data_IF_470836236321
#
_entry.id   IF_470836236321
#
_cell.length_a   1.000
_cell.length_b   1.000
_cell.length_c   1.000
_cell.angle_alpha   90.00
_cell.angle_beta   90.00
_cell.angle_gamma   90.00
#
_symmetry.space_group_name_H-M   'P 1'
#
loop_
_entity.id
_entity.type
_entity.pdbx_description
1 polymer ?
#
# COMPACT_ATOMS: atom_id res chain seq x y z
N UNK A 1 51.32 -22.14 -10.66
CA UNK A 1 51.16 -21.06 -9.94
C UNK A 1 49.39 -20.69 -10.62
N UNK A 2 48.69 -20.43 -9.34
CA UNK A 2 47.27 -20.38 -9.56
C UNK A 2 46.99 -18.64 -8.87
N UNK A 3 46.42 -17.68 -9.74
CA UNK A 3 45.78 -16.92 -9.49
C UNK A 3 44.51 -17.02 -8.45
N UNK A 4 44.47 -15.77 -7.43
CA UNK A 4 42.94 -15.87 -7.00
C UNK A 4 42.52 -15.67 -7.79
N UNK A 5 41.02 -16.08 -8.42
CA UNK A 5 39.76 -15.27 -8.77
C UNK A 5 39.35 -14.52 -8.05
N UNK A 6 39.47 -13.48 -7.82
CA UNK A 6 38.34 -12.08 -6.59
C UNK A 6 36.99 -11.66 -7.22
N UNK A 7 36.29 -12.70 -6.99
CA UNK A 7 34.88 -13.01 -7.39
C UNK A 7 34.43 -11.27 -6.61
N UNK A 8 34.11 -10.13 -7.11
CA UNK A 8 33.32 -9.32 -7.00
C UNK A 8 31.85 -9.80 -7.17
N UNK A 9 31.48 -9.95 -5.96
CA UNK A 9 30.00 -10.50 -6.06
C UNK A 9 29.54 -9.14 -5.44
N UNK A 10 28.69 -8.05 -5.92
CA UNK A 10 27.89 -6.89 -5.88
C UNK A 10 27.07 -6.85 -4.51
N UNK A 11 27.61 -6.12 -3.37
CA UNK A 11 26.42 -6.40 -2.62
C UNK A 11 26.04 -6.51 -1.33
N UNK A 12 26.55 -6.65 -0.40
CA UNK A 12 25.64 -7.18 0.87
C UNK A 12 24.01 -6.85 0.89
N UNK A 13 23.13 -7.66 0.54
CA UNK A 13 22.00 -6.89 0.41
C UNK A 13 21.46 -5.81 1.61
N UNK A 14 21.19 -4.68 1.06
CA UNK A 14 20.63 -3.69 1.69
C UNK A 14 19.76 -4.80 3.07
N UNK A 15 20.52 -4.35 4.42
CA UNK A 15 19.86 -4.98 5.35
C UNK A 15 18.99 -6.27 5.20
N UNK A 16 19.78 -7.19 5.96
CA UNK A 16 18.98 -9.02 5.79
C UNK A 16 17.40 -8.57 5.91
N UNK A 17 17.26 -8.41 5.42
CA UNK A 17 15.39 -8.82 5.54
C UNK A 17 14.33 -7.68 4.28
N UNK A 18 15.27 -7.57 3.31
CA UNK A 18 14.70 -6.19 2.63
C UNK A 18 14.81 -6.65 0.97
N UNK A 19 13.87 -6.85 0.14
CA UNK A 19 14.43 -6.64 -1.25
C UNK A 19 14.03 -5.74 -2.06
N UNK A 20 14.74 -5.53 -3.33
CA UNK A 20 13.93 -3.97 -4.30
C UNK A 20 13.31 -4.63 -5.75
N UNK A 21 12.06 -3.91 -5.49
CA UNK A 21 11.03 -4.29 -6.35
C UNK A 21 11.95 -3.46 -7.92
N UNK A 22 12.19 -3.91 -8.75
CA UNK A 22 12.60 -3.62 -10.04
C UNK A 22 11.17 -3.94 -10.71
N UNK A 23 10.56 -3.20 -11.41
CA UNK A 23 9.56 -3.18 -11.87
C UNK A 23 10.68 -3.62 -13.45
N UNK A 24 9.51 -4.36 -14.81
CA UNK A 24 9.86 -3.50 -16.09
C UNK A 24 10.45 -2.40 -16.52
N UNK A 25 9.70 -1.51 -15.83
CA UNK A 25 9.62 -0.30 -16.64
C UNK A 25 9.81 1.22 -14.86
N UNK A 26 10.39 2.33 -15.26
CA UNK A 26 10.61 3.27 -14.64
C UNK A 26 8.84 3.43 -13.86
N UNK A 27 8.31 3.20 -12.78
CA UNK A 27 7.48 3.37 -11.89
C UNK A 27 7.67 4.21 -11.30
N UNK A 28 7.16 5.66 -11.42
CA UNK A 28 7.69 6.82 -10.23
C UNK A 28 6.34 7.00 -9.53
N UNK A 29 6.56 7.28 -7.85
CA UNK A 29 5.45 6.99 -6.81
C UNK A 29 4.88 5.35 -6.86
N UNK A 30 5.78 4.49 -7.00
CA UNK A 30 5.11 2.75 -6.65
C UNK A 30 3.53 2.89 -5.44
N UNK A 31 2.79 2.16 -5.69
CA UNK A 31 2.05 1.71 -4.48
C UNK A 31 1.99 0.01 -4.90
N UNK A 32 1.81 -0.54 -3.67
CA UNK A 32 2.06 -2.14 -4.04
C UNK A 32 0.50 -2.46 -3.20
N UNK A 33 0.23 -3.29 -3.81
CA UNK A 33 -1.06 -4.47 -3.38
C UNK A 33 -0.68 -5.67 -3.47
N UNK A 34 -1.29 -6.82 -2.53
CA UNK A 34 -1.52 -8.63 -2.28
C UNK A 34 -2.45 -9.22 -2.53
N UNK A 35 -2.55 -10.15 -3.46
CA UNK A 35 -4.32 -11.12 -3.40
C UNK A 35 -4.09 -11.80 -4.64
N UNK A 36 -4.99 -12.45 -4.45
CA UNK A 36 -4.78 -14.36 -5.33
C UNK A 36 -5.75 -13.59 -6.58
N UNK A 37 -5.41 -12.74 -7.22
CA UNK A 37 -6.20 -12.53 -8.53
C UNK A 37 -6.46 -13.54 -9.56
N UNK A 38 -5.38 -14.85 -9.71
CA UNK A 38 -6.00 -15.71 -10.14
C UNK A 38 -7.06 -16.81 -10.00
N UNK A 39 -7.18 -16.80 -8.74
CA UNK A 39 -7.93 -17.98 -7.62
C UNK A 39 -7.24 -19.24 -7.35
N UNK A 40 -5.73 -19.63 -7.37
CA UNK A 40 -4.90 -20.36 -7.23
C UNK A 40 -4.94 -20.84 -5.54
N UNK A 41 -5.15 -19.78 -4.79
CA UNK A 41 -5.00 -19.93 -3.56
C UNK A 41 -3.83 -18.66 -3.10
N UNK A 42 -2.56 -18.53 -4.01
CA UNK A 42 -1.57 -17.50 -3.35
C UNK A 42 -1.77 -16.31 -4.03
N UNK A 43 -1.11 -15.64 -3.48
CA UNK A 43 -1.16 -13.96 -3.51
C UNK A 43 -0.37 -13.59 -5.23
N UNK A 44 -0.56 -12.89 -5.96
CA UNK A 44 0.27 -11.65 -6.52
C UNK A 44 0.55 -10.64 -6.24
N UNK A 45 1.97 -10.37 -6.53
CA UNK A 45 2.38 -8.98 -6.35
C UNK A 45 2.15 -8.02 -7.51
N UNK A 46 0.90 -6.86 -6.66
CA UNK A 46 0.85 -6.08 -8.04
C UNK A 46 1.60 -4.35 -7.48
N UNK A 47 1.82 -3.85 -8.59
CA UNK A 47 2.67 -2.39 -8.55
C UNK A 47 2.09 -1.56 -9.12
N UNK A 48 1.46 -0.55 -9.13
CA UNK A 48 0.91 0.66 -9.60
C UNK A 48 1.59 1.84 -9.46
N UNK A 49 1.39 2.87 -11.06
CA UNK A 49 2.01 4.39 -10.12
C UNK A 49 2.37 5.02 -11.66
N UNK A 50 3.27 6.00 -11.70
CA UNK A 50 3.38 6.85 -13.04
C UNK A 50 4.56 6.72 -13.59
N UNK A 51 4.14 6.39 -14.90
CA UNK A 51 5.28 5.79 -15.87
C UNK A 51 6.12 7.18 -16.39
N UNK A 52 7.54 7.02 -16.18
CA UNK A 52 8.17 8.74 -16.84
C UNK A 52 8.06 9.91 -16.37
N UNK A 53 9.17 10.35 -16.39
CA UNK A 53 9.11 11.91 -16.24
C UNK A 53 8.13 12.77 -16.10
N UNK A 54 8.20 13.81 -15.03
CA UNK A 54 7.14 14.84 -14.93
C UNK A 54 6.81 16.22 -16.06
N UNK A 55 6.10 15.47 -16.99
CA UNK A 55 5.61 16.34 -18.25
C UNK A 55 4.16 17.32 -17.72
N UNK A 56 4.78 18.60 -17.79
CA UNK A 56 3.22 19.31 -17.86
C UNK A 56 2.36 18.66 -18.47
N UNK A 57 1.37 18.56 -18.45
CA UNK A 57 0.33 18.55 -19.96
C UNK A 57 -0.61 19.56 -19.94
N UNK A 58 -0.86 20.17 -21.32
CA UNK A 58 -2.05 20.92 -22.12
C UNK A 58 -2.84 19.99 -21.38
N UNK A 59 -3.37 18.94 -21.61
CA UNK A 59 -4.24 18.04 -21.97
C UNK A 59 -4.54 16.50 -20.28
N UNK A 60 -4.76 17.09 -19.26
CA UNK A 60 -4.94 15.67 -18.51
C UNK A 60 -5.39 14.59 -18.62
N UNK A 61 -6.34 14.16 -19.53
CA UNK A 61 -7.07 13.14 -20.23
C UNK A 61 -6.40 12.85 -21.16
N UNK A 62 -5.95 13.25 -21.93
CA UNK A 62 -5.04 12.19 -23.41
C UNK A 62 -4.05 11.69 -23.14
N UNK A 63 -2.67 11.63 -21.86
CA UNK A 63 -1.98 10.74 -21.28
C UNK A 63 -2.04 9.97 -20.66
N UNK A 64 -1.59 8.66 -21.27
CA UNK A 64 -1.56 7.46 -20.79
C UNK A 64 -0.40 7.70 -19.98
N UNK A 65 0.00 7.53 -18.28
CA UNK A 65 0.92 7.94 -17.75
C UNK A 65 0.85 6.60 -16.23
N UNK A 66 0.06 5.94 -16.23
CA UNK A 66 0.53 4.94 -15.54
C UNK A 66 0.46 3.72 -16.19
N UNK A 67 0.92 2.80 -15.44
CA UNK A 67 1.52 1.47 -15.17
C UNK A 67 0.82 0.61 -14.01
N UNK A 68 0.60 -0.66 -14.22
CA UNK A 68 0.18 -1.76 -12.76
C UNK A 68 0.59 -2.93 -13.95
N UNK A 69 1.81 -3.74 -12.91
CA UNK A 69 2.26 -4.65 -12.90
C UNK A 69 1.30 -5.41 -12.35
N UNK A 70 1.55 -7.14 -12.57
CA UNK A 70 1.28 -8.40 -11.47
C UNK A 70 2.42 -8.76 -11.85
N UNK A 71 2.97 -9.21 -10.28
CA UNK A 71 4.12 -10.34 -10.59
C UNK A 71 3.52 -11.80 -9.59
N UNK A 72 4.59 -12.74 -9.99
CA UNK A 72 4.56 -13.85 -9.21
C UNK A 72 5.80 -14.40 -8.94
N UNK A 73 6.26 -14.45 -8.09
CA UNK A 73 7.35 -14.99 -6.95
C UNK A 73 7.64 -16.80 -7.69
N UNK A 74 8.59 -16.55 -8.78
CA UNK A 74 9.11 -18.01 -8.82
C UNK A 74 10.14 -18.44 -9.30
N UNK A 75 11.27 -19.11 -8.89
CA UNK A 75 12.52 -19.77 -9.14
C UNK A 75 13.62 -18.63 -8.46
N UNK A 76 13.17 -18.23 -7.14
CA UNK A 76 13.86 -17.36 -6.40
C UNK A 76 14.14 -15.74 -6.62
N UNK A 77 13.07 -15.12 -7.99
CA UNK A 77 12.92 -13.60 -8.76
C UNK A 77 11.47 -13.95 -8.94
N UNK A 78 10.71 -12.32 -8.85
CA UNK A 78 9.90 -11.88 -9.30
C UNK A 78 9.80 -11.79 -10.74
N UNK A 79 8.65 -12.18 -11.02
CA UNK A 79 8.45 -12.39 -12.57
C UNK A 79 7.02 -11.40 -12.88
N UNK A 80 7.19 -10.66 -13.51
CA UNK A 80 5.59 -9.76 -14.25
C UNK A 80 4.86 -10.83 -15.44
N UNK A 81 3.67 -11.30 -14.89
CA UNK A 81 3.04 -12.26 -15.49
C UNK A 81 1.75 -10.98 -16.43
N UNK A 82 1.47 -9.95 -16.16
CA UNK A 82 0.32 -8.91 -16.68
C UNK A 82 1.06 -7.71 -16.67
N UNK A 83 0.77 -6.64 -17.40
CA UNK A 83 0.84 -5.59 -16.99
C UNK A 83 -0.67 -4.74 -18.02
N UNK A 84 -0.77 -3.44 -17.71
CA UNK A 84 -1.58 -2.62 -18.01
C UNK A 84 -0.86 -1.25 -18.36
N UNK A 85 -0.98 -0.62 -19.11
CA UNK A 85 -0.17 0.96 -19.27
C UNK A 85 -1.12 1.82 -19.73
N UNK A 86 -3.07 1.62 -19.84
CA UNK A 86 -3.37 2.10 -20.66
C UNK A 86 -4.31 3.57 -19.52
N UNK A 87 -4.13 3.16 -17.69
CA UNK A 87 -5.06 4.08 -17.41
C UNK A 87 -3.92 5.21 -17.03
N UNK A 88 -4.51 6.95 -17.58
CA UNK A 88 -4.36 8.13 -17.52
C UNK A 88 -3.44 8.40 -16.35
N UNK A 89 -3.74 7.86 -14.89
CA UNK A 89 -3.02 8.37 -14.07
C UNK A 89 -3.62 7.01 -12.75
N UNK A 90 -2.57 7.35 -12.11
CA UNK A 90 -2.69 6.16 -10.63
C UNK A 90 -1.77 6.74 -9.65
N UNK A 91 -2.85 7.13 -8.41
CA UNK A 91 -2.24 8.02 -7.55
C UNK A 91 -2.25 6.60 -6.23
N UNK A 92 -2.46 5.68 -6.35
CA UNK A 92 -2.96 4.35 -5.35
C UNK A 92 -3.52 3.57 -5.86
N UNK A 93 -3.43 2.30 -5.09
CA UNK A 93 -3.66 0.71 -5.24
C UNK A 93 -4.27 0.28 -4.18
N UNK A 94 -5.10 -0.30 -4.20
CA UNK A 94 -5.86 -1.85 -3.49
C UNK A 94 -6.01 -3.15 -3.77
N UNK A 95 -5.67 -4.25 -3.15
CA UNK A 95 -6.13 -5.53 -4.08
C UNK A 95 -6.97 -6.53 -3.16
N UNK A 96 -8.04 -6.60 -3.31
CA UNK A 96 -9.06 -7.38 -2.75
C UNK A 96 -9.63 -7.77 -3.43
N UNK A 97 -10.76 -8.77 -3.14
CA UNK A 97 -11.92 -9.48 -3.74
C UNK A 97 -13.40 -9.06 -3.34
N UNK A 98 -13.52 -7.89 -3.77
CA UNK A 98 -15.11 -7.33 -3.68
C UNK A 98 -16.01 -7.52 -4.00
N UNK A 99 -16.31 -8.65 -4.94
CA UNK A 99 -17.60 -9.17 -5.08
C UNK A 99 -17.89 -10.34 -4.84
N UNK A 100 -16.94 -11.24 -4.44
CA UNK A 100 -16.79 -12.50 -3.10
C UNK A 100 -16.78 -13.56 -4.12
N UNK A 101 -16.36 -13.60 -5.12
CA UNK A 101 -15.97 -14.78 -5.90
C UNK A 101 -14.48 -15.41 -5.60
N UNK A 102 -14.30 -15.31 -4.83
CA UNK A 102 -12.84 -16.05 -4.56
C UNK A 102 -11.83 -15.64 -5.32
N UNK A 103 -11.71 -14.28 -6.39
CA UNK A 103 -10.58 -13.81 -6.59
C UNK A 103 -11.03 -12.64 -6.66
N UNK A 104 -9.18 -11.88 -6.35
CA UNK A 104 -8.81 -10.33 -5.77
C UNK A 104 -8.72 -9.35 -6.68
N UNK A 105 -10.01 -8.48 -7.18
CA UNK A 105 -9.83 -7.06 -7.58
C UNK A 105 -8.43 -6.32 -7.65
N UNK A 106 -8.05 -6.00 -8.67
CA UNK A 106 -7.33 -4.59 -8.39
C UNK A 106 -7.98 -3.33 -8.42
N UNK A 107 -8.20 -2.45 -7.24
CA UNK A 107 -8.33 -1.31 -7.27
C UNK A 107 -7.54 -0.35 -7.47
N UNK A 108 -7.82 0.29 -8.59
CA UNK A 108 -6.59 1.58 -8.91
C UNK A 108 -7.42 3.20 -8.86
N UNK A 109 -7.04 3.84 -8.25
CA UNK A 109 -7.01 5.51 -7.99
C UNK A 109 -6.54 6.66 -8.49
N UNK A 110 -7.36 7.50 -8.96
CA UNK A 110 -6.85 8.27 -9.76
C UNK A 110 -7.47 9.68 -10.31
N UNK A 111 -7.40 10.90 -9.61
CA UNK A 111 -8.17 12.40 -9.90
C UNK A 111 -9.27 12.01 -8.82
N UNK A 112 -10.55 12.00 -9.89
CA UNK A 112 -12.08 11.78 -8.69
C UNK A 112 -12.26 10.07 -9.29
N UNK A 113 -11.76 9.22 -10.35
CA UNK A 113 -12.12 8.15 -10.61
C UNK A 113 -11.29 6.83 -9.92
N UNK A 114 -12.45 6.00 -9.60
CA UNK A 114 -11.22 4.62 -9.00
C UNK A 114 -12.08 3.66 -10.10
N UNK A 115 -10.82 2.94 -10.84
CA UNK A 115 -10.79 1.65 -11.94
C UNK A 115 -11.05 0.32 -11.35
N UNK A 116 -11.37 -0.52 -11.62
CA UNK A 116 -11.64 -1.86 -11.05
C UNK A 116 -11.27 -2.96 -12.06
N UNK A 117 -9.81 -3.53 -11.78
CA UNK A 117 -9.55 -4.41 -12.85
C UNK A 117 -9.54 -5.81 -12.74
N UNK A 118 -9.73 -6.72 -13.20
CA UNK A 118 -9.53 -8.26 -13.24
C UNK A 118 -8.30 -9.04 -14.15
N UNK A 119 -7.23 -10.01 -13.37
CA UNK A 119 -6.70 -10.97 -14.32
C UNK A 119 -7.29 -12.09 -15.24
N UNK A 120 -7.66 -11.69 -16.19
CA UNK A 120 -8.63 -12.66 -16.86
C UNK A 120 -7.59 -13.09 -17.95
N UNK A 121 -7.39 -14.56 -18.22
CA UNK A 121 -6.72 -15.73 -19.17
C UNK A 121 -4.97 -14.69 -19.58
N UNK A 122 -4.75 -14.18 -17.96
CA UNK A 122 -3.31 -13.79 -18.22
C UNK A 122 -3.28 -12.30 -18.16
N UNK A 123 -4.26 -11.64 -18.50
CA UNK A 123 -4.39 -10.49 -19.11
C UNK A 123 -4.96 -8.89 -18.28
N UNK A 124 -4.67 -8.12 -17.84
CA UNK A 124 -5.03 -7.12 -16.90
C UNK A 124 -6.41 -6.58 -17.75
N UNK A 125 -7.72 -6.49 -17.44
CA UNK A 125 -9.06 -6.09 -18.25
C UNK A 125 -9.41 -4.81 -16.85
N UNK A 126 -9.93 -3.70 -17.49
CA UNK A 126 -10.78 -2.80 -16.90
C UNK A 126 -12.12 -3.46 -16.72
N UNK A 127 -12.63 -4.15 -15.91
CA UNK A 127 -14.28 -4.40 -15.56
C UNK A 127 -15.03 -3.25 -14.80
N UNK A 128 -14.00 -2.22 -14.22
CA UNK A 128 -15.25 -0.75 -14.19
C UNK A 128 -14.27 0.18 -14.13
N UNK A 129 -15.33 1.19 -14.39
CA UNK A 129 -14.61 2.81 -13.86
C UNK A 129 -15.69 3.65 -13.56
N UNK A 130 -15.65 4.26 -12.20
CA UNK A 130 -16.38 5.02 -11.66
C UNK A 130 -16.21 6.41 -10.82
N UNK A 131 -16.89 7.12 -11.00
CA UNK A 131 -16.82 8.53 -10.56
C UNK A 131 -17.17 8.36 -9.09
N UNK A 132 -16.56 8.68 -7.73
CA UNK A 132 -16.96 8.32 -6.68
C UNK A 132 -16.92 9.46 -5.86
N UNK A 133 -15.89 10.10 -6.17
CA UNK A 133 -15.40 11.61 -5.16
C UNK A 133 -15.74 12.96 -6.08
N UNK A 134 -16.17 14.09 -5.19
CA UNK A 134 -16.29 15.26 -6.04
C UNK A 134 -15.02 16.03 -5.50
N UNK A 135 -13.86 15.40 -4.92
CA UNK A 135 -12.71 15.88 -5.03
C UNK A 135 -11.63 15.32 -5.37
N UNK A 136 -10.39 15.47 -4.33
CA UNK A 136 -9.52 14.35 -5.32
C UNK A 136 -9.50 13.15 -4.46
N UNK A 137 -9.05 12.28 -4.92
CA UNK A 137 -8.90 10.68 -4.28
C UNK A 137 -7.27 10.95 -4.15
N UNK A 138 -6.82 10.60 -2.61
CA UNK A 138 -5.25 10.34 -2.24
C UNK A 138 -4.65 8.90 -1.92
N UNK A 139 -5.82 7.97 -1.11
CA UNK A 139 -5.69 6.76 -1.04
C UNK A 139 -6.77 5.95 -0.84
N UNK A 140 -6.16 4.72 -1.44
CA UNK A 140 -7.38 3.74 -1.30
C UNK A 140 -6.84 2.39 -0.51
N UNK A 141 -7.51 1.90 0.08
CA UNK A 141 -7.47 0.43 1.12
C UNK A 141 -8.43 -0.35 1.03
N UNK A 142 -8.79 -1.95 0.74
CA UNK A 142 -9.23 -2.57 1.19
C UNK A 142 -9.29 -4.28 1.69
N UNK A 143 -10.30 -4.42 2.25
CA UNK A 143 -9.92 -5.33 3.64
C UNK A 143 -11.66 -5.61 3.64
N UNK A 144 -11.72 -7.08 4.75
CA UNK A 144 -13.05 -6.84 4.81
C UNK A 144 -13.26 -6.97 6.04
N UNK A 145 -13.73 -5.80 6.10
CA UNK A 145 -14.53 -4.97 7.44
C UNK A 145 -15.77 -5.56 8.38
N UNK A 146 -16.45 -6.40 8.04
CA UNK A 146 -17.56 -6.95 8.91
C UNK A 146 -17.39 -8.61 8.79
N UNK A 147 -16.68 -9.16 8.14
CA UNK A 147 -16.42 -11.00 8.01
C UNK A 147 -18.03 -11.44 7.55
N UNK A 148 -18.24 -11.00 6.29
CA UNK A 148 -19.06 -11.28 5.33
C UNK A 148 -18.49 -12.04 4.07
N UNK A 149 -16.85 -11.90 4.11
CA UNK A 149 -15.96 -12.38 2.86
C UNK A 149 -15.99 -11.66 1.93
N UNK A 150 -16.36 -10.48 1.40
CA UNK A 150 -16.47 -9.75 0.44
C UNK A 150 -15.54 -8.04 1.39
N UNK A 151 -14.75 -7.98 0.40
CA UNK A 151 -13.77 -6.57 0.85
C UNK A 151 -14.81 -5.15 1.05
N UNK A 152 -14.61 -4.54 1.90
CA UNK A 152 -15.38 -3.68 1.73
C UNK A 152 -13.61 -2.61 1.12
N UNK A 153 -14.03 -1.20 0.96
CA UNK A 153 -13.05 -0.25 -0.43
C UNK A 153 -13.34 1.13 1.11
N UNK A 154 -12.00 1.59 1.06
CA UNK A 154 -11.78 2.90 2.03
C UNK A 154 -11.21 4.05 1.26
N UNK A 155 -11.97 4.80 0.51
CA UNK A 155 -11.30 5.81 -0.43
C UNK A 155 -11.37 6.75 0.67
N UNK A 156 -10.03 7.57 0.36
CA UNK A 156 -9.70 8.88 1.08
C UNK A 156 -9.82 10.08 -0.42
N UNK A 157 -10.46 11.05 0.32
CA UNK A 157 -10.91 12.19 -0.82
C UNK A 157 -10.05 13.54 -0.31
N UNK A 158 -9.31 13.94 -0.73
CA UNK A 158 -8.67 15.43 -0.44
C UNK A 158 -9.55 16.54 -1.19
N UNK A 159 -10.17 17.11 0.12
CA UNK A 159 -11.16 18.14 -0.26
C UNK A 159 -10.77 19.53 0.48
N UNK A 160 -10.36 20.67 -0.96
CA UNK A 160 -9.90 21.66 -0.76
C UNK A 160 -11.14 23.19 -0.91
N UNK A 161 -11.58 22.82 -0.30
CA UNK A 161 -12.72 24.01 0.27
C UNK A 161 -11.85 25.59 -0.20
N UNK A 162 -12.09 26.48 -1.24
CA UNK A 162 -11.83 27.79 -1.34
C UNK A 162 -11.78 28.34 -0.05
N UNK A 163 -10.62 29.10 0.31
CA UNK A 163 -10.78 30.27 1.49
C UNK A 163 -10.62 28.89 3.10
N UNK A 164 -10.54 27.92 3.15
CA UNK A 164 -10.45 26.87 3.72
C UNK A 164 -8.99 27.09 4.51
N UNK A 165 -8.44 26.92 5.92
CA UNK A 165 -7.11 27.47 6.37
C UNK A 165 -7.15 25.81 6.59
N UNK A 166 -7.89 25.20 6.64
CA UNK A 166 -7.14 23.52 6.93
C UNK A 166 -7.87 22.42 5.67
N UNK A 167 -7.47 21.86 5.63
CA UNK A 167 -7.31 20.79 4.19
C UNK A 167 -8.17 19.67 5.08
N UNK A 168 -9.32 19.10 4.74
CA UNK A 168 -10.27 18.20 5.16
C UNK A 168 -9.83 16.69 4.05
N UNK A 169 -9.71 16.00 4.79
CA UNK A 169 -9.81 14.60 3.99
C UNK A 169 -11.04 13.72 4.71
N UNK A 170 -11.92 13.52 3.38
CA UNK A 170 -13.18 12.63 3.96
C UNK A 170 -12.42 11.09 3.80
N UNK A 171 -12.63 9.68 4.06
CA UNK A 171 -12.63 8.66 4.27
C UNK A 171 -13.75 8.16 3.95
N UNK A 172 -14.29 7.77 2.62
CA UNK A 172 -15.78 7.23 2.33
C UNK A 172 -15.19 5.33 2.70
N UNK A 173 -16.11 5.08 3.08
CA UNK A 173 -16.13 3.19 3.76
C UNK A 173 -17.36 2.49 2.18
N UNK A 174 -17.21 1.77 1.12
CA UNK A 174 -17.99 1.51 0.23
C UNK A 174 -17.86 0.13 0.14
N UNK A 175 -19.24 -0.08 -0.32
CA UNK A 175 -19.38 -2.22 -0.34
C UNK A 175 -19.77 -1.86 -1.72
N UNK A 176 -19.49 -3.00 -2.64
CA UNK A 176 -19.68 -3.43 -4.13
C UNK A 176 -21.20 -4.22 -3.69
N UNK A 177 -22.06 -4.12 -4.20
CA UNK A 177 -22.89 -5.15 -4.51
C UNK A 177 -23.35 -5.08 -6.23
N UNK A 178 -22.34 -4.95 -6.93
CA UNK A 178 -23.38 -4.35 -8.53
C UNK A 178 -23.14 -3.57 -8.71
N UNK A 179 -22.78 -2.24 -7.86
CA UNK A 179 -23.32 -0.97 -7.81
C UNK A 179 -22.16 -0.39 -6.48
N UNK A 180 -21.55 0.25 -6.39
CA UNK A 180 -20.83 1.04 -5.36
C UNK A 180 -21.45 1.86 -4.44
N UNK A 181 -21.72 1.48 -2.83
CA UNK A 181 -22.55 2.29 -2.06
C UNK A 181 -21.61 3.19 -1.02
N UNK A 182 -21.78 4.05 -0.74
CA UNK A 182 -21.62 4.40 0.21
C UNK A 182 -21.94 4.10 1.97
N UNK A 183 -21.40 3.31 2.50
CA UNK A 183 -22.04 2.76 4.05
C UNK A 183 -21.38 3.87 5.15
N UNK A 184 -20.24 3.72 5.11
CA UNK A 184 -19.86 4.93 6.42
C UNK A 184 -18.96 6.28 6.00
N UNK A 185 -19.11 7.12 7.10
CA UNK A 185 -18.01 8.02 6.54
C UNK A 185 -17.18 8.40 7.79
N UNK A 186 -15.85 9.15 6.85
CA UNK A 186 -15.16 10.19 8.34
C UNK A 186 -14.69 11.07 7.93
N UNK A 187 -15.22 12.42 8.75
CA UNK A 187 -14.21 13.78 7.88
C UNK A 187 -13.11 13.67 9.19
N UNK A 188 -11.36 14.14 8.23
CA UNK A 188 -10.64 13.90 9.16
C UNK A 188 -10.21 15.53 9.09
N UNK A 189 -9.62 16.52 9.76
CA UNK A 189 -9.27 17.36 9.63
C UNK A 189 -7.33 17.18 9.38
N UNK A 190 -7.02 17.55 8.15
CA UNK A 190 -5.17 17.54 7.70
C UNK A 190 -5.70 16.79 6.35
N UNK A 191 -4.29 16.96 5.98
CA UNK A 191 -3.93 15.73 4.76
C UNK A 191 -3.60 14.05 5.11
N UNK A 192 -3.66 12.96 4.60
CA UNK A 192 -3.85 11.71 4.80
C UNK A 192 -2.33 11.40 4.00
N UNK A 193 -1.46 11.48 4.55
CA UNK A 193 -0.07 11.04 3.83
C UNK A 193 -0.48 9.51 3.50
N UNK A 194 -0.68 8.35 3.92
CA UNK A 194 -0.62 6.88 3.73
C UNK A 194 -1.94 6.50 4.99
N UNK A 195 -2.87 5.20 4.23
CA UNK A 195 -3.94 4.27 4.90
C UNK A 195 -3.18 3.23 4.74
N UNK A 196 -3.43 2.32 5.76
CA UNK A 196 -3.49 0.71 5.13
C UNK A 196 -5.42 0.12 6.39
N UNK A 197 -5.33 -0.78 6.17
CA UNK A 197 -5.71 -1.72 6.55
C UNK A 197 -5.21 -3.18 7.07
N UNK A 198 -5.58 -3.87 8.06
CA UNK A 198 -5.44 -4.79 8.46
C UNK A 198 -5.71 -5.53 9.56
N UNK A 199 -5.03 -6.56 10.51
CA UNK A 199 -5.82 -6.95 11.48
C UNK A 199 -5.03 -6.50 13.02
N UNK A 200 -5.82 -6.22 14.09
CA UNK A 200 -5.26 -5.77 15.40
C UNK A 200 -6.02 -6.83 16.09
N UNK A 201 -5.57 -8.02 16.80
CA UNK A 201 -5.71 -8.78 17.95
C UNK A 201 -7.44 -9.32 17.32
N UNK A 202 -7.21 -9.72 16.00
CA UNK A 202 -8.44 -10.69 15.00
C UNK A 202 -9.16 -9.38 14.88
N UNK A 203 -9.18 -8.55 14.52
CA UNK A 203 -10.13 -7.28 14.61
C UNK A 203 -9.54 -6.34 13.17
N UNK A 204 -10.65 -6.16 12.23
CA UNK A 204 -10.06 -5.31 11.11
C UNK A 204 -10.11 -3.81 11.42
N UNK A 205 -8.92 -3.06 11.17
CA UNK A 205 -8.32 -2.14 12.15
C UNK A 205 -7.41 -0.99 10.69
N UNK A 206 -7.31 -0.04 10.41
CA UNK A 206 -7.17 1.34 10.01
C UNK A 206 -6.06 1.61 10.16
N UNK A 207 -4.91 1.79 10.03
CA UNK A 207 -4.48 3.12 10.44
C UNK A 207 -3.79 4.18 9.37
N UNK A 208 -3.66 5.09 10.05
CA UNK A 208 -3.73 6.31 8.75
C UNK A 208 -2.83 7.67 9.22
N UNK A 209 -1.57 7.89 8.34
CA UNK A 209 -0.38 9.14 8.99
C UNK A 209 -1.53 10.37 8.24
N UNK A 210 -1.51 11.46 9.35
CA UNK A 210 -1.80 13.20 9.35
C UNK A 210 -0.65 13.31 8.98
N UNK A 211 -0.30 13.97 7.94
CA UNK A 211 0.96 14.75 7.80
C UNK A 211 0.56 15.87 6.40
N UNK A 212 1.43 17.22 6.60
CA UNK A 212 1.56 17.86 5.58
C UNK A 212 2.90 18.17 5.03
N UNK A 213 3.53 18.52 3.54
CA UNK A 213 4.27 18.47 3.15
C UNK A 213 5.40 17.39 3.77
N UNK A 214 6.70 17.92 4.57
CA UNK A 214 7.63 17.31 5.51
C UNK A 214 7.13 16.87 6.84
N UNK A 215 6.61 17.47 7.07
CA UNK A 215 5.52 17.36 8.47
C UNK A 215 4.54 16.16 9.08
N UNK A 216 4.74 15.20 9.81
CA UNK A 216 3.63 14.33 9.96
C UNK A 216 4.25 13.50 11.37
N UNK A 217 4.16 12.20 10.50
CA UNK A 217 4.23 10.54 11.60
C UNK A 217 3.17 10.63 12.83
N UNK A 218 1.97 11.26 12.95
CA UNK A 218 1.67 11.06 13.62
C UNK A 218 0.43 9.77 12.93
N UNK A 219 0.32 8.75 13.39
CA UNK A 219 -0.69 8.03 12.97
C UNK A 219 -1.57 7.22 13.95
N UNK A 220 -2.83 7.46 13.30
CA UNK A 220 -4.11 7.77 13.81
C UNK A 220 -4.79 5.98 13.81
N UNK A 221 -4.81 5.43 14.83
CA UNK A 221 -5.49 3.91 14.22
C UNK A 221 -7.23 3.82 15.14
N UNK A 222 -7.82 3.23 13.88
CA UNK A 222 -9.21 2.85 14.06
C UNK A 222 -9.46 1.38 14.27
N UNK A 223 -10.76 1.04 14.82
CA UNK A 223 -10.96 -0.16 14.81
C UNK A 223 -12.59 -0.23 14.39
N UNK A 224 -12.70 -1.23 13.76
CA UNK A 224 -13.71 -2.11 12.92
C UNK A 224 -14.77 -2.78 13.90
N UNK A 225 -16.12 -2.61 13.56
CA UNK A 225 -16.99 -3.09 14.58
C UNK A 225 -17.87 -2.70 14.12
N UNK A 226 -18.08 -3.73 12.70
CA UNK A 226 -19.00 -3.45 11.39
C UNK A 226 -17.90 -2.29 10.41
N UNK A 227 -18.75 -1.67 9.91
CA UNK A 227 -18.49 -0.84 8.77
C UNK A 227 -18.22 0.75 8.74
N UNK A 228 -18.09 1.30 10.60
CA UNK A 228 -17.84 2.51 10.92
C UNK A 228 -16.52 2.19 11.21
N UNK A 229 -15.58 3.08 10.92
CA UNK A 229 -14.49 3.35 11.86
C UNK A 229 -14.36 3.43 13.57
N UNK A 230 -13.89 3.48 14.09
CA UNK A 230 -14.14 3.94 15.73
C UNK A 230 -12.84 3.77 15.78
N UNK A 231 -12.08 5.29 16.57
CA UNK A 231 -11.21 5.98 16.87
C UNK A 231 -10.33 5.26 18.26
N UNK A 232 -9.31 4.63 18.17
CA UNK A 232 -8.39 3.97 19.47
C UNK A 232 -7.49 4.45 20.09
N UNK A 233 -6.28 5.15 18.95
CA UNK A 233 -5.14 5.99 19.46
C UNK A 233 -4.56 6.95 18.56
N UNK A 234 -3.80 7.51 18.86
CA UNK A 234 -3.19 8.85 17.90
C UNK A 234 -2.07 8.37 18.76
N UNK A 235 -0.85 8.50 17.48
CA UNK A 235 0.65 8.19 18.50
C UNK A 235 1.44 8.67 17.61
N UNK A 236 2.80 9.55 17.89
CA UNK A 236 3.71 10.06 16.73
C UNK A 236 4.32 8.40 16.94
N UNK A 237 4.60 8.66 15.50
CA UNK A 237 5.53 6.81 15.20
C UNK A 237 6.80 7.56 14.97
N UNK A 238 6.91 8.32 14.03
CA UNK A 238 8.52 8.84 13.30
C UNK A 238 9.15 9.81 14.41
N UNK A 239 10.66 10.06 13.98
CA UNK A 239 11.22 10.88 14.64
C UNK A 239 11.17 12.49 14.35
N UNK A 240 11.41 13.35 15.19
CA UNK A 240 11.20 14.83 14.95
C UNK A 240 10.15 15.28 13.53
N UNK A 241 9.31 14.91 13.54
CA UNK A 241 7.50 15.09 13.18
C UNK A 241 8.35 14.71 11.91
N UNK A 242 9.03 14.00 11.09
CA UNK A 242 9.54 13.61 9.75
C UNK A 242 8.15 12.98 9.37
N UNK A 243 7.51 13.05 8.08
CA UNK A 243 6.42 12.40 7.61
C UNK A 243 6.58 11.12 7.40
N UNK A 244 5.41 10.21 7.57
CA UNK A 244 5.60 8.73 7.15
C UNK A 244 4.50 8.69 5.80
N UNK A 245 4.95 8.34 4.21
CA UNK A 245 4.15 8.20 3.44
C UNK A 245 3.89 7.04 3.08
N UNK A 246 4.24 5.75 3.76
CA UNK A 246 4.23 4.69 3.76
C UNK A 246 3.55 3.78 4.86
N UNK A 247 2.70 3.23 5.17
CA UNK A 247 2.28 2.27 5.70
C UNK A 247 2.00 0.89 5.51
N UNK A 248 1.94 0.25 6.35
CA UNK A 248 1.32 -1.11 5.85
C UNK A 248 1.34 -1.85 7.04
N UNK A 249 -0.06 -2.93 7.53
CA UNK A 249 -0.43 -3.07 8.48
C UNK A 249 -0.72 -4.61 8.34
N UNK A 250 -0.35 -6.19 9.10
CA UNK A 250 -0.46 -7.22 8.46
C UNK A 250 -0.62 -8.00 10.32
N UNK A 251 -1.72 -9.18 9.77
CA UNK A 251 -1.44 -10.30 10.76
C UNK A 251 -0.64 -11.20 10.53
N UNK A 252 0.79 -11.32 10.64
CA UNK A 252 2.20 -12.27 10.62
C UNK A 252 1.65 -13.42 11.92
N UNK A 253 1.38 -14.74 11.47
CA UNK A 253 1.41 -15.61 12.63
C UNK A 253 0.79 -15.13 13.78
N UNK A 254 -0.23 -14.23 13.80
CA UNK A 254 -1.14 -13.94 14.42
C UNK A 254 -1.18 -13.55 14.83
N UNK A 255 0.00 -12.90 14.72
CA UNK A 255 0.71 -11.24 15.80
C UNK A 255 0.23 -9.71 14.57
N UNK A 256 -0.26 -8.94 15.19
CA UNK A 256 -0.38 -7.63 14.20
C UNK A 256 0.98 -6.69 13.95
N UNK A 257 1.51 -6.58 12.90
CA UNK A 257 2.78 -5.89 12.51
C UNK A 257 2.35 -4.51 11.93
N UNK A 258 2.75 -3.39 12.29
CA UNK A 258 2.26 -1.90 11.37
C UNK A 258 3.74 -1.72 10.80
N UNK A 259 3.79 -1.86 9.86
CA UNK A 259 5.50 -1.06 9.35
C UNK A 259 4.79 0.59 8.97
N UNK A 260 5.81 1.19 9.48
CA UNK A 260 6.13 2.82 9.72
C UNK A 260 6.98 3.01 8.15
N UNK A 261 7.49 3.83 7.18
CA UNK A 261 8.30 4.03 6.30
C UNK A 261 7.96 6.10 6.28
N UNK A 262 9.53 6.49 6.66
CA UNK A 262 9.20 7.88 6.19
C UNK A 262 10.04 8.46 5.26
N UNK A 263 10.19 9.80 5.10
CA UNK A 263 10.53 10.27 4.07
C UNK A 263 11.85 10.23 4.24
N UNK A 264 12.45 10.22 5.42
CA UNK A 264 13.77 10.08 5.63
C UNK A 264 14.34 8.94 5.29
N UNK A 265 14.27 7.78 4.82
CA UNK A 265 14.81 6.62 4.70
C UNK A 265 14.71 5.87 5.51
N UNK A 266 14.05 5.81 6.82
CA UNK A 266 14.03 5.03 8.18
C UNK A 266 12.22 4.53 8.56
N UNK A 267 12.79 2.63 8.40
CA UNK A 267 11.93 1.71 8.59
C UNK A 267 11.58 0.99 9.52
N UNK A 268 10.40 1.24 10.68
CA UNK A 268 10.32 0.67 12.02
C UNK A 268 9.19 -0.20 11.68
N UNK A 269 9.49 -1.37 12.62
CA UNK A 269 8.54 -2.06 12.55
C UNK A 269 7.97 -2.40 14.04
N UNK A 270 6.50 -2.20 14.35
CA UNK A 270 5.96 -1.99 15.32
C UNK A 270 5.25 -2.96 15.74
N UNK A 271 4.91 -3.33 17.00
CA UNK A 271 3.85 -4.09 17.54
C UNK A 271 2.85 -3.48 18.67
N UNK A 272 1.21 -3.81 18.38
CA UNK A 272 0.45 -3.52 19.46
C UNK A 272 1.13 -4.05 20.65
N UNK A 273 1.29 -3.27 21.89
CA UNK A 273 1.40 -3.73 23.14
C UNK A 273 0.58 -2.99 24.64
N UNK A 274 -0.35 -3.20 24.92
CA UNK A 274 -0.97 -2.07 26.02
C UNK A 274 -1.80 -1.01 25.22
N UNK A 275 -2.26 -1.29 24.10
CA UNK A 275 -3.19 -0.80 23.40
C UNK A 275 -2.06 0.51 22.55
N UNK A 276 -0.89 0.71 22.66
CA UNK A 276 0.23 1.36 21.53
C UNK A 276 1.08 0.87 20.60
N UNK A 277 1.35 1.36 19.88
CA UNK A 277 2.59 0.81 18.80
C UNK A 277 3.54 1.14 19.64
N UNK A 278 4.64 -0.32 19.50
CA UNK A 278 6.14 -0.45 20.31
C UNK A 278 6.78 -0.70 19.34
N UNK A 279 7.99 -0.18 18.89
CA UNK A 279 9.20 -0.36 18.29
C UNK A 279 9.65 -1.51 18.43
N UNK A 280 10.15 -2.73 17.52
CA UNK A 280 10.78 -3.81 17.91
C UNK A 280 12.19 -3.72 17.26
N UNK A 281 11.82 -3.05 15.57
CA UNK A 281 13.34 -3.33 15.20
C UNK A 281 13.32 -1.43 14.22
N UNK A 282 14.20 -1.41 13.53
CA UNK A 282 14.17 -0.19 12.89
C UNK A 282 15.00 -1.07 11.51
N UNK A 283 14.90 -0.79 10.40
CA UNK A 283 15.62 -1.26 9.23
C UNK A 283 16.01 0.15 8.22
N UNK A 284 17.44 0.68 8.77
CA UNK A 284 17.93 1.87 7.52
C UNK A 284 17.11 1.28 6.35
N UNK A 285 16.57 2.19 5.27
CA UNK A 285 16.58 1.92 3.95
C UNK A 285 17.62 2.91 3.33
N UNK A 286 17.45 2.34 1.93
CA UNK A 286 18.39 3.34 1.12
C UNK A 286 17.96 4.88 1.20
N UNK A 287 19.19 5.41 0.92
CA UNK A 287 19.07 6.92 1.62
C UNK A 287 18.05 7.45 0.17
N UNK A 288 17.39 8.10 0.73
CA UNK A 288 16.23 8.88 -0.34
C UNK A 288 14.50 8.73 0.05
N UNK A 289 14.07 9.64 -0.52
CA UNK A 289 12.39 9.85 0.22
C UNK A 289 11.96 8.09 -0.44
N UNK A 290 11.40 7.07 0.67
CA UNK A 290 10.84 6.01 0.63
C UNK A 290 9.71 6.01 -0.27
N UNK A 291 9.11 5.46 -1.69
CA UNK A 291 7.93 6.22 -2.57
C UNK A 291 6.44 4.96 -2.87
N UNK A 292 7.36 3.40 -2.16
CA UNK A 292 6.23 2.51 -1.22
C UNK A 292 6.90 1.62 -0.60
N UNK A 293 6.13 1.13 0.27
CA UNK A 293 6.24 0.05 1.21
C UNK A 293 5.21 -1.36 1.02
N UNK A 294 5.56 -2.55 1.44
CA UNK A 294 5.03 -3.57 1.30
C UNK A 294 5.43 -4.66 2.35
N UNK A 295 5.10 -5.38 3.38
CA UNK A 295 4.90 -6.56 4.03
C UNK A 295 4.43 -7.51 3.50
N UNK A 296 5.15 -8.90 3.09
CA UNK A 296 4.73 -9.93 2.53
C UNK A 296 4.58 -11.16 2.85
N UNK A 297 4.04 -12.62 2.94
CA UNK A 297 3.93 -13.48 3.20
C UNK A 297 4.50 -14.50 2.52
N UNK A 298 4.53 -14.11 1.09
CA UNK A 298 4.62 -14.82 0.02
C UNK A 298 5.87 -16.19 -0.04
N UNK A 299 6.83 -15.53 0.48
CA UNK A 299 7.91 -16.83 1.02
C UNK A 299 8.25 -17.69 2.13
N UNK A 300 7.03 -18.72 2.34
CA UNK A 300 7.09 -19.30 3.71
C UNK A 300 7.97 -20.34 3.67
N UNK A 301 8.12 -20.63 2.29
CA UNK A 301 9.08 -22.17 2.15
C UNK A 301 11.19 -21.82 3.07
N UNK A 302 11.49 -20.57 1.92
CA UNK A 302 13.11 -20.43 2.21
C UNK A 302 13.40 -18.62 2.31
N UNK A 303 12.41 -18.39 2.30
CA UNK A 303 12.84 -16.25 2.31
C UNK A 303 12.82 -15.92 3.02
N UNK A 304 13.77 -14.87 3.00
CA UNK A 304 14.78 -13.99 3.64
C UNK A 304 14.49 -13.86 5.30
N UNK A 305 15.29 -13.51 6.15
CA UNK A 305 14.89 -13.74 7.64
C UNK A 305 14.76 -11.62 8.02
N UNK A 306 13.98 -11.36 8.36
CA UNK A 306 13.69 -9.75 9.58
C UNK A 306 14.42 -10.57 10.72
N UNK A 307 15.57 -10.86 11.23
CA UNK A 307 16.33 -10.82 12.36
C UNK A 307 15.90 -9.99 13.48
N UNK A 308 14.71 -9.44 13.84
CA UNK A 308 14.34 -8.90 14.76
C UNK A 308 14.04 -9.85 15.89
N UNK A 309 14.33 -9.24 17.39
CA UNK A 309 14.12 -10.45 18.81
C UNK A 309 12.41 -10.67 18.74
N UNK A 310 11.90 -10.84 17.63
CA UNK A 310 10.58 -11.28 17.52
C UNK A 310 10.47 -12.59 16.70
N UNK A 311 11.14 -13.05 16.11
CA UNK A 311 10.67 -14.75 16.08
C UNK A 311 9.76 -14.72 14.47
N UNK A 312 9.73 -13.90 13.69
CA UNK A 312 8.76 -13.71 12.37
C UNK A 312 9.58 -13.32 11.41
N UNK A 313 8.58 -14.31 10.55
CA UNK A 313 9.05 -14.79 8.88
C UNK A 313 8.43 -13.81 7.98
N UNK A 314 9.02 -12.95 7.03
CA UNK A 314 8.65 -12.41 6.40
C UNK A 314 9.36 -11.56 5.47
N UNK A 315 9.08 -10.81 3.98
CA UNK A 315 10.16 -9.62 3.34
C UNK A 315 9.57 -8.28 3.47
N UNK A 316 9.74 -7.37 3.32
CA UNK A 316 9.92 -5.92 3.50
C UNK A 316 10.08 -5.38 2.00
N UNK A 317 9.34 -5.14 1.12
CA UNK A 317 9.70 -5.07 -0.12
C UNK A 317 9.20 -3.35 -0.09
N UNK A 318 10.59 -2.16 -0.68
CA UNK A 318 10.26 -0.75 -0.97
C UNK A 318 10.66 -0.69 -2.17
N UNK A 319 10.52 0.58 -2.92
CA UNK A 319 11.01 1.29 -4.18
C UNK A 319 11.27 2.79 -3.81
N UNK A 320 12.50 2.69 -4.50
CA UNK A 320 13.64 3.43 -4.07
C UNK A 320 12.78 4.94 -5.38
N UNK A 321 12.85 6.00 -4.80
CA UNK A 321 12.88 7.02 -5.87
C UNK A 321 14.06 7.72 -5.82
N UNK A 322 14.17 8.11 -7.14
CA UNK A 322 15.20 9.05 -7.60
C UNK A 322 14.43 10.41 -7.81
#
# INVERSE_FOLDING_TARGET
MWWPLLVLAWASPLVAGTQLVVAASEIAATRFGEGDLDGDGQGELVVGGRVGPFRPVTDAQEGRRARIEVQVYQRGQLQTIAALDELPVVADIAVADIDGDDRAEILAIGWHRLWTLRLERGKLVVAGEQVLAAGRLVRVAAADLDGDGRAEVILAERRQTPGAEVVVTTLGVYRYGGQWQEVSRLDLDGDVGDLCLGQVAGRPSLALELGTEEIGGLVQTYAFDGLVPRWRADQQLTRDHIRALNLDLRSLAGRALLVVGDIAGSVALLQPLGGRWVGTTTVAAPPGPLRGLHLTQLFDAEGVQLLGASGLRGAVWMADGF
#
